data_IF_317151058495
#
_entry.id   IF_317151058495
#
_cell.length_a   1.000
_cell.length_b   1.000
_cell.length_c   1.000
_cell.angle_alpha   90.00
_cell.angle_beta   90.00
_cell.angle_gamma   90.00
#
_symmetry.space_group_name_H-M   'P 1'
#
loop_
_entity.id
_entity.type
_entity.pdbx_description
1 polymer ?
#
# COMPACT_ATOMS: atom_id res chain seq x y z
N UNK A 1 18.14 -12.82 7.55
CA UNK A 1 16.70 -12.54 7.37
C UNK A 1 16.40 -11.06 7.76
N UNK A 2 15.59 -10.41 7.03
CA UNK A 2 15.44 -9.01 7.57
C UNK A 2 14.31 -8.82 8.35
N UNK A 3 13.95 -8.42 9.38
CA UNK A 3 12.82 -8.74 10.43
C UNK A 3 11.82 -6.94 9.42
N UNK A 4 10.65 -7.10 9.77
CA UNK A 4 9.51 -6.44 9.63
C UNK A 4 10.13 -4.76 10.18
N UNK A 5 10.66 -4.95 11.70
CA UNK A 5 10.98 -4.06 12.14
C UNK A 5 12.46 -2.90 11.62
N UNK A 6 13.39 -3.44 10.90
CA UNK A 6 14.18 -3.58 9.91
C UNK A 6 13.89 -2.63 8.63
N UNK A 7 12.92 -3.35 8.04
CA UNK A 7 12.40 -2.79 6.91
C UNK A 7 11.59 -1.27 7.30
N UNK A 8 10.83 -1.49 8.20
CA UNK A 8 10.06 -0.06 8.33
C UNK A 8 11.26 1.17 8.69
N UNK A 9 12.09 0.94 9.77
CA UNK A 9 13.09 1.39 9.62
C UNK A 9 14.01 2.02 8.78
N UNK A 10 14.25 0.99 7.94
CA UNK A 10 14.87 1.44 6.77
C UNK A 10 14.14 2.82 5.09
N UNK A 11 12.89 2.26 5.13
CA UNK A 11 12.47 2.63 4.43
C UNK A 11 11.23 4.38 4.87
N UNK A 12 11.74 4.87 6.41
CA UNK A 12 11.35 5.67 6.67
C UNK A 12 9.48 5.37 6.68
N UNK A 13 8.91 3.81 7.55
CA UNK A 13 7.21 3.67 7.10
C UNK A 13 6.57 4.08 8.47
N UNK A 14 5.15 4.68 8.35
CA UNK A 14 4.52 5.05 9.08
C UNK A 14 3.18 4.30 9.12
N UNK A 15 2.76 4.41 9.98
CA UNK A 15 1.34 3.83 10.35
C UNK A 15 -0.11 4.20 9.25
N UNK A 16 -0.04 3.18 8.25
CA UNK A 16 -0.93 3.47 7.55
C UNK A 16 -2.76 3.70 8.11
N UNK A 17 -3.44 4.69 7.83
CA UNK A 17 -4.95 4.61 7.93
C UNK A 17 -6.40 3.38 8.45
N UNK A 18 -5.95 2.25 7.12
CA UNK A 18 -6.40 1.30 7.24
C UNK A 18 -5.69 0.65 7.50
N UNK A 19 -4.51 0.64 8.17
CA UNK A 19 -3.47 -0.77 8.56
C UNK A 19 -2.53 -0.72 8.09
N UNK A 20 -1.28 -1.52 8.79
CA UNK A 20 0.06 -1.39 8.60
C UNK A 20 0.58 -0.30 8.41
N UNK A 21 2.12 -0.63 7.81
CA UNK A 21 2.98 0.51 7.61
C UNK A 21 2.89 1.20 6.03
N UNK A 22 3.04 1.99 5.84
CA UNK A 22 3.25 2.78 4.51
C UNK A 22 4.04 4.00 4.38
N UNK A 23 5.32 4.51 3.11
CA UNK A 23 5.39 5.50 2.76
C UNK A 23 5.26 6.16 1.13
N UNK A 24 4.84 6.90 0.87
CA UNK A 24 4.78 7.65 -0.23
C UNK A 24 6.55 8.45 -0.76
N UNK A 25 6.66 7.34 -1.61
CA UNK A 25 8.17 7.10 -2.38
C UNK A 25 8.69 8.25 -3.54
N UNK A 26 7.33 8.34 -4.27
CA UNK A 26 6.94 9.34 -5.51
C UNK A 26 5.36 9.63 -5.78
N UNK A 27 5.79 10.93 -6.44
CA UNK A 27 4.38 11.95 -6.49
C UNK A 27 4.99 12.62 -7.85
N UNK A 28 3.98 11.92 -9.04
CA UNK A 28 4.11 12.80 -10.32
C UNK A 28 4.58 14.39 -9.96
N UNK A 29 5.37 15.40 -10.68
CA UNK A 29 5.23 16.59 -10.51
C UNK A 29 4.42 17.25 -11.73
N UNK A 30 4.35 16.67 -12.66
CA UNK A 30 3.29 16.91 -13.81
C UNK A 30 1.35 16.27 -13.22
N UNK A 31 0.70 16.66 -14.44
CA UNK A 31 -0.70 16.37 -13.88
C UNK A 31 -1.17 17.07 -12.79
N UNK A 32 -0.91 18.31 -12.60
CA UNK A 32 -1.57 19.38 -11.22
C UNK A 32 -1.22 18.25 -9.89
N UNK A 33 -2.09 19.14 -9.09
CA UNK A 33 -2.31 18.39 -8.39
C UNK A 33 -2.34 17.17 -7.19
N UNK A 34 -2.76 16.28 -7.87
CA UNK A 34 -3.00 14.98 -7.52
C UNK A 34 -2.13 14.13 -8.16
N UNK A 35 -0.79 14.65 -9.19
CA UNK A 35 0.04 13.98 -10.44
C UNK A 35 -0.47 13.47 -11.17
N UNK A 36 0.66 12.88 -12.06
CA UNK A 36 0.01 11.83 -13.06
C UNK A 36 0.00 9.70 -12.34
N UNK A 37 1.00 10.37 -11.68
CA UNK A 37 0.86 8.63 -10.42
C UNK A 37 1.52 9.10 -9.30
N UNK A 38 1.41 8.13 -8.14
CA UNK A 38 2.03 7.79 -7.34
C UNK A 38 2.17 6.54 -6.86
N UNK A 39 3.64 6.79 -5.71
CA UNK A 39 4.06 5.01 -5.66
C UNK A 39 4.21 5.32 -4.04
N UNK A 40 3.95 4.02 -3.51
CA UNK A 40 3.73 3.56 -2.19
C UNK A 40 4.96 2.44 -1.78
N UNK A 41 5.66 2.77 -0.60
CA UNK A 41 5.66 1.32 -0.24
C UNK A 41 4.39 1.19 0.47
N UNK A 42 4.14 -0.57 1.01
CA UNK A 42 3.08 -1.19 1.82
C UNK A 42 3.75 -2.06 2.42
N UNK A 43 3.56 -2.34 3.99
CA UNK A 43 4.19 -3.59 4.78
C UNK A 43 3.02 -3.89 5.60
N UNK A 44 2.27 -4.82 5.66
CA UNK A 44 1.90 -6.13 6.60
C UNK A 44 2.58 -6.55 7.51
N UNK A 45 2.76 -6.86 9.10
CA UNK A 45 3.29 -7.68 9.54
C UNK A 45 2.08 -8.35 10.09
N UNK A 46 2.37 -9.56 10.88
CA UNK A 46 1.16 -10.72 11.10
C UNK A 46 0.42 -10.36 11.94
N UNK A 47 -0.75 -10.85 11.85
CA UNK A 47 -2.10 -10.09 12.07
C UNK A 47 -2.48 -8.90 11.99
N UNK A 48 -1.77 -8.23 11.04
CA UNK A 48 -2.72 -6.75 10.50
C UNK A 48 -3.11 -7.17 9.49
N UNK A 49 -4.04 -6.09 8.74
CA UNK A 49 -5.11 -6.08 7.74
C UNK A 49 -4.80 -4.80 7.02
N UNK A 50 -5.04 -4.84 5.94
CA UNK A 50 -5.67 -3.46 4.94
C UNK A 50 -7.14 -4.32 4.96
N UNK A 51 -7.99 -2.51 5.95
CA UNK A 51 -9.11 -2.49 6.08
C UNK A 51 -9.90 -2.31 4.63
N UNK A 52 -11.18 -3.16 4.61
CA UNK A 52 -11.86 -2.62 3.25
C UNK A 52 -11.48 -1.11 3.17
N UNK A 53 -11.34 -0.62 1.56
CA UNK A 53 -11.45 0.32 0.96
C UNK A 53 -11.74 0.81 -0.39
N UNK A 54 -12.01 2.05 -0.85
CA UNK A 54 -12.01 1.88 -2.18
C UNK A 54 -11.03 2.86 -2.86
N UNK A 55 -10.20 3.22 -3.97
CA UNK A 55 -9.74 4.35 -4.38
C UNK A 55 -10.72 4.51 -5.66
N UNK A 56 -11.36 5.64 -5.37
CA UNK A 56 -12.28 6.47 -6.09
C UNK A 56 -12.36 6.50 -7.75
N UNK A 57 -11.35 6.90 -7.74
CA UNK A 57 -11.52 7.78 -9.17
C UNK A 57 -10.03 7.32 -9.69
N UNK A 58 -8.85 6.43 -9.39
CA UNK A 58 -8.04 5.90 -9.87
C UNK A 58 -7.66 4.19 -9.71
N UNK A 59 -6.84 3.61 -10.74
CA UNK A 59 -6.27 2.13 -10.45
C UNK A 59 -5.38 2.44 -9.40
N UNK A 60 -5.54 0.82 -8.74
CA UNK A 60 -4.07 0.63 -7.88
C UNK A 60 -3.21 -0.58 -8.68
N UNK A 61 -2.15 -0.50 -8.49
CA UNK A 61 -1.70 -1.57 -9.12
C UNK A 61 -0.70 -1.97 -7.24
N UNK A 62 -0.93 -3.37 -7.49
CA UNK A 62 0.09 -3.97 -6.31
C UNK A 62 1.50 -4.87 -6.71
N UNK A 63 2.45 -4.48 -6.18
CA UNK A 63 3.74 -5.21 -6.97
C UNK A 63 4.22 -5.91 -5.32
N UNK A 64 4.48 -7.17 -5.25
CA UNK A 64 4.78 -8.02 -4.76
C UNK A 64 6.66 -7.58 -4.56
N UNK A 65 6.97 -7.77 -3.45
CA UNK A 65 8.64 -7.22 -3.55
C UNK A 65 9.18 -8.24 -2.25
N UNK A 66 8.63 -8.57 -1.14
CA UNK A 66 9.60 -9.64 0.19
C UNK A 66 8.38 -10.07 0.97
N UNK A 67 8.97 -10.98 1.54
CA UNK A 67 8.05 -11.73 2.55
C UNK A 67 7.25 -12.92 2.37
N UNK A 68 6.26 -12.94 3.05
CA UNK A 68 4.91 -14.04 2.81
C UNK A 68 4.19 -13.00 1.72
N UNK A 69 3.76 -14.16 1.28
CA UNK A 69 2.38 -14.02 0.10
C UNK A 69 1.22 -13.14 0.47
N UNK A 70 0.93 -12.30 0.34
CA UNK A 70 -0.36 -11.71 0.11
C UNK A 70 -1.83 -12.16 -0.31
N UNK A 71 -2.79 -11.96 0.52
CA UNK A 71 -3.77 -12.85 0.12
C UNK A 71 -5.08 -11.27 0.11
N UNK A 72 -4.99 -10.67 -1.24
CA UNK A 72 -6.10 -9.83 -1.78
C UNK A 72 -7.05 -10.28 -2.71
N UNK A 73 -8.36 -9.40 -1.49
CA UNK A 73 -9.74 -9.50 -1.39
C UNK A 73 -10.38 -8.40 -2.22
N UNK A 74 -10.97 -8.92 -3.45
CA UNK A 74 -11.56 -7.85 -4.21
C UNK A 74 -13.20 -7.99 -4.28
N UNK A 75 -14.08 -6.80 -3.89
CA UNK A 75 -15.15 -6.94 -4.39
C UNK A 75 -15.34 -5.46 -5.35
N UNK A 76 -16.40 -6.38 -5.89
CA UNK A 76 -17.03 -5.19 -7.13
C UNK A 76 -18.20 -5.05 -6.98
N UNK A 77 -19.15 -3.62 -7.11
CA UNK A 77 -19.93 -3.14 -6.89
C UNK A 77 -20.81 -3.95 -7.96
N UNK A 78 -22.25 -4.79 -7.95
CA UNK A 78 -23.04 -5.46 -8.07
C UNK A 78 -22.72 -6.91 -8.27
N UNK A 79 -21.46 -7.24 -7.73
CA UNK A 79 -21.17 -9.01 -7.78
C UNK A 79 -22.07 -9.79 -7.23
N UNK A 80 -22.45 -10.27 -7.34
CA UNK A 80 -23.41 -11.35 -6.54
C UNK A 80 -23.32 -11.93 -5.01
#
# INVERSE_FOLDING_TARGET
MTSSAEIIAALGLKLHPEGGWYAETFRDGDGGARGHSTAIYFLLEQHQVSAWHRVKDATEVWHFHAGAPLALAMWEEGSA
#
